data_IF_575921874364
#
_entry.id   IF_575921874364
#
_cell.length_a   1.000
_cell.length_b   1.000
_cell.length_c   1.000
_cell.angle_alpha   90.00
_cell.angle_beta   90.00
_cell.angle_gamma   90.00
#
_symmetry.space_group_name_H-M   'P 1'
#
loop_
_entity.id
_entity.type
_entity.pdbx_description
1 polymer ?
#
# COMPACT_ATOMS: atom_id res chain seq x y z
N UNK A 1 -14.70 -9.24 19.55
CA UNK A 1 -13.30 -9.20 18.05
C UNK A 1 -13.66 -8.81 17.21
N UNK A 2 -13.48 -7.19 16.84
CA UNK A 2 -13.81 -7.14 15.60
C UNK A 2 -13.13 -7.57 14.53
N UNK A 3 -13.65 -8.32 13.69
CA UNK A 3 -12.64 -8.41 12.60
C UNK A 3 -12.91 -7.29 11.41
N UNK A 4 -11.60 -6.56 11.67
CA UNK A 4 -11.41 -5.29 10.71
C UNK A 4 -11.40 -5.98 8.62
N UNK A 5 -13.04 -5.77 8.38
CA UNK A 5 -12.58 -6.28 7.23
C UNK A 5 -12.82 -5.19 6.37
N UNK A 6 -11.35 -5.30 4.91
CA UNK A 6 -10.90 -4.47 3.88
C UNK A 6 -12.32 -4.39 2.68
N UNK A 7 -12.68 -3.60 2.17
CA UNK A 7 -12.95 -3.43 0.98
C UNK A 7 -12.39 -2.47 -0.32
N UNK A 8 -12.07 -3.17 -0.76
CA UNK A 8 -10.90 -2.59 -2.77
C UNK A 8 -12.57 -1.76 -2.79
N UNK A 9 -11.55 -0.30 -3.01
CA UNK A 9 -12.89 0.15 -3.78
C UNK A 9 -12.23 1.03 -5.39
N UNK A 10 -12.99 0.58 -6.18
CA UNK A 10 -12.75 0.49 -7.99
C UNK A 10 -13.37 2.39 -7.87
N UNK A 11 -12.51 2.75 -8.88
CA UNK A 11 -13.46 3.77 -9.73
C UNK A 11 -14.17 3.34 -10.85
N UNK A 12 -15.34 4.53 -11.14
CA UNK A 12 -16.40 4.17 -12.09
C UNK A 12 -15.74 3.11 -13.62
N UNK A 13 -14.62 3.23 -13.80
CA UNK A 13 -13.44 2.71 -14.94
C UNK A 13 -12.99 1.55 -14.73
N UNK A 14 -13.41 0.97 -13.29
CA UNK A 14 -12.66 -0.70 -12.90
C UNK A 14 -11.37 -0.55 -12.32
N UNK A 15 -10.86 0.80 -12.36
CA UNK A 15 -9.72 0.73 -12.08
C UNK A 15 -9.37 0.53 -10.45
N UNK A 16 -8.85 -0.25 -9.95
CA UNK A 16 -8.41 -0.12 -8.31
C UNK A 16 -7.71 1.39 -7.46
N UNK A 17 -8.72 2.05 -7.04
CA UNK A 17 -8.12 3.21 -6.71
C UNK A 17 -7.59 3.74 -4.64
N UNK A 18 -8.11 2.71 -3.89
CA UNK A 18 -8.20 2.92 -2.64
C UNK A 18 -8.83 1.47 -1.70
N UNK A 19 -8.35 1.20 -0.97
CA UNK A 19 -8.64 0.48 0.24
C UNK A 19 -9.26 1.09 1.37
N UNK A 20 -10.49 0.61 1.83
CA UNK A 20 -11.34 0.75 2.68
C UNK A 20 -11.56 0.14 3.69
N UNK A 21 -12.68 0.53 5.27
CA UNK A 21 -12.79 -0.57 5.89
C UNK A 21 -14.31 -0.97 5.61
N UNK A 22 -15.28 -1.83 6.24
CA UNK A 22 -15.84 -2.41 5.76
C UNK A 22 -17.14 -0.90 6.11
N UNK A 23 -17.22 -0.69 7.53
CA UNK A 23 -18.13 0.56 8.07
C UNK A 23 -18.21 1.48 6.95
N UNK A 24 -17.34 2.36 6.18
CA UNK A 24 -16.89 3.14 5.12
C UNK A 24 -17.81 3.07 3.87
N UNK A 25 -16.91 1.81 3.54
CA UNK A 25 -17.68 0.57 2.01
C UNK A 25 -19.55 0.85 2.18
N UNK A 26 -19.88 0.26 3.56
CA UNK A 26 -21.05 0.26 3.33
C UNK A 26 -21.91 1.41 3.48
N UNK A 27 -21.43 2.70 3.84
CA UNK A 27 -21.56 4.38 4.03
C UNK A 27 -22.19 4.21 2.54
N UNK A 28 -21.04 3.87 1.93
CA UNK A 28 -21.20 4.58 0.51
C UNK A 28 -21.98 3.89 -0.42
N UNK A 29 -22.36 2.41 -0.45
CA UNK A 29 -23.25 1.67 -0.90
C UNK A 29 -24.55 2.29 -0.54
N UNK A 30 -25.13 2.47 0.77
CA UNK A 30 -26.54 3.09 1.20
C UNK A 30 -26.42 4.48 0.98
N UNK A 31 -25.95 4.93 0.61
CA UNK A 31 -26.25 6.30 -0.22
C UNK A 31 -25.75 6.97 -1.55
N UNK A 32 -25.99 5.06 -1.85
CA UNK A 32 -26.05 5.13 -3.29
C UNK A 32 -25.25 5.84 -4.17
N UNK A 33 -23.66 6.16 -3.64
CA UNK A 33 -22.44 6.81 -3.97
C UNK A 33 -21.32 5.77 -4.37
N UNK A 34 -21.66 4.31 -4.22
CA UNK A 34 -20.87 2.88 -4.83
C UNK A 34 -22.16 2.11 -4.89
N UNK A 35 -21.57 0.74 -6.10
CA UNK A 35 -21.92 -0.12 -6.08
C UNK A 35 -21.38 -1.29 -5.57
N UNK A 36 -22.11 -2.31 -5.14
CA UNK A 36 -20.96 -3.38 -5.15
C UNK A 36 -20.61 -4.26 -5.87
N UNK A 37 -19.67 -4.78 -6.06
CA UNK A 37 -18.88 -5.80 -7.49
C UNK A 37 -19.11 -7.41 -7.11
N UNK A 38 -18.44 -7.40 -5.57
CA UNK A 38 -18.17 -8.62 -5.26
C UNK A 38 -19.05 -8.69 -3.62
N UNK A 39 -19.31 -9.84 -3.36
CA UNK A 39 -20.07 -9.84 -2.23
C UNK A 39 -19.11 -11.63 -1.38
N UNK A 40 -19.36 -11.13 -0.04
CA UNK A 40 -19.21 -12.47 0.65
C UNK A 40 -20.41 -13.23 0.78
N UNK A 41 -20.41 -14.47 0.95
CA UNK A 41 -21.27 -15.35 1.58
C UNK A 41 -22.14 -15.19 3.06
N UNK A 42 -21.21 -14.02 3.96
CA UNK A 42 -21.87 -13.81 5.36
C UNK A 42 -22.86 -12.29 4.79
N UNK A 43 -24.30 -12.64 5.64
CA UNK A 43 -24.48 -11.24 6.04
C UNK A 43 -24.88 -10.50 7.49
N UNK A 44 -24.72 -9.59 6.98
CA UNK A 44 -24.65 -8.58 8.14
C UNK A 44 -26.07 -8.15 8.09
N UNK A 45 -26.86 -7.92 9.46
CA UNK A 45 -28.14 -7.62 9.64
C UNK A 45 -28.34 -6.72 10.93
N UNK A 46 -29.70 -5.61 10.38
CA UNK A 46 -30.12 -4.85 11.18
C UNK A 46 -31.18 -5.22 11.73
N UNK A 47 -32.20 -4.39 12.52
CA UNK A 47 -33.53 -4.83 12.83
C UNK A 47 -34.32 -4.95 11.31
N UNK A 48 -33.83 -3.56 10.62
CA UNK A 48 -34.39 -3.32 9.76
C UNK A 48 -34.40 -3.68 8.12
N UNK A 49 -32.89 -4.31 8.03
CA UNK A 49 -32.50 -4.47 6.50
C UNK A 49 -31.31 -6.21 6.90
N UNK A 50 -30.95 -6.64 6.04
CA UNK A 50 -30.09 -7.54 5.59
C UNK A 50 -29.49 -7.12 4.79
N UNK A 51 -27.79 -7.30 4.31
CA UNK A 51 -27.33 -7.16 3.23
C UNK A 51 -26.01 -8.33 3.29
N UNK A 52 -25.31 -8.75 1.99
CA UNK A 52 -23.97 -9.47 1.87
C UNK A 52 -22.80 -8.43 2.28
N UNK A 53 -21.70 -8.98 2.97
CA UNK A 53 -20.64 -8.01 3.50
C UNK A 53 -19.81 -7.66 1.79
N UNK A 54 -19.86 -6.51 1.80
CA UNK A 54 -19.14 -6.17 0.08
C UNK A 54 -17.70 -6.11 0.47
N UNK A 55 -17.10 -6.93 -0.63
CA UNK A 55 -15.28 -7.21 -0.88
C UNK A 55 -14.70 -5.98 -1.78
N UNK A 56 -15.66 -5.74 -2.46
CA UNK A 56 -14.85 -4.80 -3.96
C UNK A 56 -16.59 -3.86 -4.15
N UNK A 57 -16.37 -2.65 -4.12
CA UNK A 57 -17.26 -1.63 -4.21
C UNK A 57 -16.87 -0.94 -5.52
N UNK A 58 -17.73 -0.42 -6.52
CA UNK A 58 -17.26 0.41 -7.40
C UNK A 58 -17.88 1.62 -7.24
N UNK A 59 -17.47 3.03 -7.64
CA UNK A 59 -17.83 4.58 -7.36
C UNK A 59 -19.00 4.81 -8.53
N UNK A 60 -19.69 4.67 -8.18
CA UNK A 60 -20.90 5.35 -9.48
C UNK A 60 -20.50 6.42 -10.66
N UNK A 61 -20.02 7.36 -9.87
CA UNK A 61 -19.02 8.19 -10.62
C UNK A 61 -17.90 8.46 -10.73
N UNK A 62 -17.06 8.66 -11.99
CA UNK A 62 -15.65 8.97 -12.32
C UNK A 62 -15.27 9.98 -11.21
N UNK A 63 -13.71 9.31 -10.42
CA UNK A 63 -13.16 10.66 -9.46
C UNK A 63 -11.75 10.40 -10.81
N UNK A 64 -11.45 11.68 -10.68
CA UNK A 64 -9.37 11.75 -10.59
C UNK A 64 -9.16 11.58 -9.24
N UNK A 65 -8.13 10.86 -9.75
CA UNK A 65 -7.28 10.29 -8.43
C UNK A 65 -6.28 11.11 -8.63
N UNK A 66 -4.86 12.04 -7.95
CA UNK A 66 -3.67 12.26 -8.19
C UNK A 66 -2.90 11.02 -8.12
N UNK A 67 -1.74 11.37 -8.81
CA UNK A 67 -0.78 10.43 -9.35
C UNK A 67 -0.14 9.91 -8.44
N UNK A 68 0.21 10.83 -6.76
CA UNK A 68 1.19 10.62 -5.68
C UNK A 68 -0.10 10.38 -4.37
N UNK A 69 -0.93 9.37 -4.46
CA UNK A 69 -1.67 9.15 -3.14
C UNK A 69 -1.36 8.27 -1.99
N UNK A 70 -0.43 7.42 -2.20
CA UNK A 70 0.72 6.97 -1.36
C UNK A 70 1.53 7.93 -0.35
N UNK A 71 1.08 8.13 1.02
CA UNK A 71 1.69 9.05 1.34
C UNK A 71 2.88 8.52 2.17
N UNK A 72 3.85 9.22 1.93
CA UNK A 72 5.58 9.12 2.51
C UNK A 72 5.44 8.78 4.39
N UNK A 73 5.62 7.16 4.43
CA UNK A 73 5.79 7.12 5.77
C UNK A 73 6.52 5.78 5.68
N UNK A 74 7.23 5.24 7.27
CA UNK A 74 8.32 4.24 7.54
C UNK A 74 7.74 3.02 6.55
N UNK A 75 6.22 2.69 6.66
CA UNK A 75 5.39 1.75 6.64
C UNK A 75 5.47 1.34 5.05
N UNK A 76 5.56 2.47 4.31
CA UNK A 76 4.82 2.48 3.09
C UNK A 76 6.23 2.32 1.87
N UNK A 77 7.26 2.84 2.68
CA UNK A 77 8.36 2.26 2.12
C UNK A 77 8.94 1.50 2.44
N UNK A 78 9.04 0.53 3.94
CA UNK A 78 8.97 -0.93 3.40
C UNK A 78 7.69 -1.52 2.41
N UNK A 79 6.94 -1.54 2.39
CA UNK A 79 5.95 -1.63 1.63
C UNK A 79 6.70 -1.81 0.48
N UNK A 80 7.12 -0.75 -0.27
CA UNK A 80 7.43 -0.96 -1.51
C UNK A 80 8.37 -1.29 -1.86
N UNK A 81 9.66 -1.46 -1.02
CA UNK A 81 10.81 -2.03 -0.89
C UNK A 81 10.50 -3.36 -0.73
N UNK A 82 9.09 -4.19 -0.85
CA UNK A 82 8.84 -5.56 -0.30
C UNK A 82 9.59 -6.17 1.01
N UNK A 83 10.09 -5.28 1.99
CA UNK A 83 10.86 -5.54 3.15
C UNK A 83 12.37 -6.28 2.80
N UNK A 84 12.81 -5.42 1.79
CA UNK A 84 13.98 -6.37 0.95
C UNK A 84 14.83 -4.99 1.54
N UNK A 85 16.21 -4.83 1.79
CA UNK A 85 17.27 -4.26 1.88
C UNK A 85 18.02 -3.74 0.67
N UNK A 86 17.27 -2.69 0.03
CA UNK A 86 17.96 -2.45 -0.97
C UNK A 86 19.20 -2.10 -1.27
N UNK A 87 20.56 -2.82 -0.49
CA UNK A 87 21.51 -2.93 -0.44
C UNK A 87 22.29 -4.07 -0.58
N UNK A 88 22.09 -4.62 0.36
CA UNK A 88 22.51 -6.87 0.38
C UNK A 88 21.30 -7.23 -0.20
N UNK A 89 20.02 -6.82 -0.70
CA UNK A 89 18.83 -7.33 -1.28
C UNK A 89 18.56 -8.52 -0.63
N UNK A 90 18.29 -8.74 0.66
CA UNK A 90 17.82 -10.06 1.73
C UNK A 90 16.73 -9.44 2.18
N UNK A 91 15.49 -10.22 2.29
CA UNK A 91 14.17 -9.79 2.58
C UNK A 91 14.92 -9.76 4.34
N UNK A 92 14.53 -9.49 5.12
CA UNK A 92 14.05 -9.35 6.45
C UNK A 92 12.62 -9.07 7.33
N UNK A 93 12.49 -9.45 8.60
CA UNK A 93 11.95 -8.94 9.40
C UNK A 93 11.48 -7.71 9.83
N UNK A 94 10.22 -6.61 9.72
CA UNK A 94 9.91 -5.09 9.87
C UNK A 94 10.72 -4.85 10.97
N UNK A 95 10.70 -5.35 11.97
CA UNK A 95 11.43 -5.00 13.19
C UNK A 95 13.14 -4.90 13.15
N UNK A 96 13.78 -5.51 11.78
CA UNK A 96 15.05 -5.25 11.46
C UNK A 96 15.54 -4.38 10.84
N UNK A 97 14.56 -4.14 9.86
CA UNK A 97 14.48 -2.67 8.85
C UNK A 97 14.33 -1.61 9.36
N UNK A 98 15.80 -1.00 9.17
CA UNK A 98 15.49 0.74 8.86
C UNK A 98 14.84 1.40 7.33
N UNK A 99 14.81 2.85 7.93
CA UNK A 99 14.85 4.03 6.47
C UNK A 99 16.53 4.11 6.42
N UNK A 100 16.64 4.10 5.28
CA UNK A 100 18.23 5.31 5.41
C UNK A 100 17.84 6.08 4.00
N UNK A 101 18.26 7.17 3.80
CA UNK A 101 18.50 8.29 3.02
C UNK A 101 19.65 7.76 2.06
N UNK A 102 19.30 7.39 0.49
CA UNK A 102 20.47 7.34 -0.21
C UNK A 102 21.40 8.37 -0.37
N UNK A 103 21.44 9.92 -0.43
CA UNK A 103 21.50 11.24 -0.05
C UNK A 103 21.75 11.48 1.73
N UNK A 104 22.53 11.39 2.14
CA UNK A 104 22.59 11.61 3.45
C UNK A 104 21.75 13.11 4.13
N UNK A 105 21.23 13.06 4.94
CA UNK A 105 20.56 14.53 5.41
C UNK A 105 21.95 15.48 5.79
N UNK A 106 22.77 15.05 6.53
CA UNK A 106 24.21 15.50 6.17
C UNK A 106 24.96 16.44 5.06
N UNK A 107 24.11 15.78 3.89
CA UNK A 107 24.81 15.97 2.29
C UNK A 107 23.59 16.69 1.91
N UNK A 108 22.77 17.43 2.22
CA UNK A 108 21.79 18.39 1.57
C UNK A 108 20.75 17.10 0.99
N UNK A 109 20.50 15.96 1.39
CA UNK A 109 19.48 14.81 1.23
C UNK A 109 18.32 14.96 1.64
N UNK A 110 17.01 14.76 0.87
CA UNK A 110 15.91 15.05 1.94
C UNK A 110 15.17 13.67 1.97
N UNK A 111 13.91 14.34 2.76
CA UNK A 111 13.34 12.75 3.44
C UNK A 111 11.95 12.89 2.11
N UNK A 112 12.28 12.06 1.08
CA UNK A 112 11.26 12.04 0.13
C UNK A 112 11.41 10.69 -0.50
N UNK A 113 10.33 10.15 -1.14
CA UNK A 113 10.21 8.85 -2.11
C UNK A 113 11.24 8.24 -2.50
N UNK A 114 12.12 9.67 -3.17
CA UNK A 114 13.20 9.01 -4.60
C UNK A 114 14.63 9.50 -3.59
N UNK A 115 14.42 9.30 -1.96
CA UNK A 115 15.57 9.40 -1.67
C UNK A 115 15.89 8.41 -0.18
N UNK A 116 14.52 8.00 -0.06
CA UNK A 116 14.50 7.20 0.92
C UNK A 116 14.13 5.87 0.96
N UNK A 117 15.26 4.52 1.04
CA UNK A 117 14.94 3.16 1.38
C UNK A 117 14.87 2.47 2.36
N UNK A 118 14.52 1.28 2.12
CA UNK A 118 14.74 0.08 2.92
C UNK A 118 16.45 -0.27 3.07
N UNK A 119 16.67 -0.59 4.64
CA UNK A 119 17.93 -1.12 4.72
C UNK A 119 17.88 -1.54 6.04
N UNK A 120 18.89 -2.94 5.91
CA UNK A 120 19.11 -3.52 7.02
C UNK A 120 19.71 -2.87 8.00
N UNK A 121 19.89 -3.03 9.39
CA UNK A 121 20.92 -2.31 10.36
C UNK A 121 22.72 -2.67 10.02
N UNK A 122 23.01 -3.66 9.50
CA UNK A 122 24.25 -3.95 8.97
C UNK A 122 24.60 -3.05 7.83
N UNK A 123 23.74 -2.89 7.01
CA UNK A 123 24.27 -2.05 5.40
C UNK A 123 23.76 -0.55 5.89
N UNK A 124 22.69 -0.27 6.67
CA UNK A 124 22.69 0.85 6.91
C UNK A 124 24.10 1.75 7.63
N UNK A 125 24.07 1.13 8.54
CA UNK A 125 25.59 1.28 9.23
C UNK A 125 26.47 1.17 9.11
N UNK A 126 27.32 0.48 8.04
CA UNK A 126 28.08 0.91 7.15
C UNK A 126 28.06 1.80 6.07
N UNK A 127 26.90 2.40 5.67
CA UNK A 127 26.74 2.98 4.96
C UNK A 127 26.95 4.31 6.14
N UNK A 128 26.21 4.81 7.07
CA UNK A 128 26.37 6.05 7.57
C UNK A 128 26.41 7.13 6.92
N UNK A 129 26.57 8.30 7.28
CA UNK A 129 26.38 9.60 6.74
C UNK A 129 27.65 9.56 5.32
N UNK A 130 27.67 8.35 4.49
CA UNK A 130 28.53 8.48 3.05
C UNK A 130 27.30 8.33 2.41
N UNK A 131 28.24 8.93 1.04
CA UNK A 131 27.66 8.99 -0.38
C UNK A 131 28.06 6.81 -0.88
N UNK A 132 26.57 6.54 -1.56
CA UNK A 132 26.64 5.20 -2.19
C UNK A 132 28.14 4.72 -2.94
N UNK A 133 28.75 5.49 -3.43
CA UNK A 133 29.92 5.03 -4.31
C UNK A 133 31.32 5.15 -2.99
N UNK A 134 31.33 6.06 -1.80
CA UNK A 134 32.12 5.93 -0.67
C UNK A 134 31.64 4.32 -0.05
N UNK A 135 30.53 4.05 0.19
CA UNK A 135 30.34 3.03 0.97
C UNK A 135 30.50 1.66 0.46
N UNK A 136 30.65 1.83 -1.17
CA UNK A 136 30.15 0.56 -2.36
C UNK A 136 29.25 -0.10 -2.67
N UNK A 137 28.44 0.75 -1.88
CA UNK A 137 26.87 -0.03 -2.12
C UNK A 137 26.32 0.50 -3.44
N UNK A 138 25.29 -0.21 -3.74
CA UNK A 138 24.19 -0.38 -4.70
C UNK A 138 23.20 -0.87 -4.56
N UNK A 139 22.36 0.03 -5.36
CA UNK A 139 20.68 0.50 -4.89
C UNK A 139 20.12 -1.17 -6.00
N UNK A 140 19.55 -1.93 -5.34
CA UNK A 140 18.88 -3.08 -6.29
C UNK A 140 17.79 -2.41 -7.10
N UNK A 141 16.97 -1.24 -6.59
CA UNK A 141 16.04 -0.69 -7.10
C UNK A 141 16.21 0.76 -7.11
N UNK A 142 16.07 1.86 -8.43
CA UNK A 142 15.92 3.21 -7.66
C UNK A 142 14.63 3.68 -7.35
N UNK A 143 14.74 4.47 -6.08
CA UNK A 143 13.68 4.64 -5.49
C UNK A 143 12.74 5.49 -5.80
N UNK A 144 11.74 5.74 -5.93
CA UNK A 144 10.69 6.12 -6.44
C UNK A 144 9.25 6.01 -5.50
N UNK A 145 8.14 7.34 -6.04
CA UNK A 145 6.80 7.31 -5.52
C UNK A 145 6.15 6.10 -5.91
N UNK A 146 5.44 5.00 -5.56
CA UNK A 146 4.91 4.03 -6.30
C UNK A 146 3.53 4.31 -6.34
N UNK A 147 3.16 3.92 -8.10
CA UNK A 147 2.04 3.99 -8.18
C UNK A 147 0.50 3.52 -7.42
N UNK A 148 -0.65 3.89 -6.98
CA UNK A 148 -1.73 3.54 -5.89
C UNK A 148 -2.11 2.15 -6.41
N UNK A 149 -1.80 1.41 -7.17
CA UNK A 149 -2.00 -0.11 -8.16
C UNK A 149 -0.78 -0.82 -7.44
N UNK A 150 0.50 -0.18 -7.68
CA UNK A 150 1.71 -1.49 -7.24
C UNK A 150 1.21 -1.34 -5.64
N UNK A 151 0.79 0.03 -4.91
CA UNK A 151 1.13 -0.11 -3.34
C UNK A 151 -0.03 -0.91 -2.94
N UNK A 152 -1.24 -1.25 -3.58
CA UNK A 152 -2.12 -2.01 -3.39
C UNK A 152 -1.88 -3.28 -3.45
N UNK A 153 -1.44 -3.76 -5.06
CA UNK A 153 -0.34 -5.30 -5.34
C UNK A 153 0.95 -5.82 -3.99
N UNK A 154 1.30 -4.77 -3.93
CA UNK A 154 2.87 -5.00 -2.55
C UNK A 154 2.09 -5.04 -1.17
N UNK A 155 1.28 -4.19 -1.01
CA UNK A 155 0.64 -4.45 0.62
C UNK A 155 -0.24 -5.88 1.03
N UNK A 156 1.15 -6.78 1.49
CA UNK A 156 0.05 -7.67 2.01
C UNK A 156 -0.40 -7.69 3.39
N UNK A 157 -0.46 -6.50 4.09
CA UNK A 157 -1.42 -5.97 5.61
C UNK A 157 -2.68 -5.55 5.38
N UNK A 158 -3.05 -5.81 4.17
CA UNK A 158 -4.88 -5.61 3.98
C UNK A 158 -5.59 -6.88 4.31
N UNK A 159 -5.57 -6.79 5.79
CA UNK A 159 -6.60 -7.79 6.83
C UNK A 159 -7.89 -8.07 6.14
N UNK A 160 -7.92 -9.29 6.06
CA UNK A 160 -9.37 -9.63 5.53
C UNK A 160 -9.39 -9.47 3.31
N UNK A 161 -8.37 -9.45 3.13
CA UNK A 161 -8.22 -8.95 1.79
C UNK A 161 -9.26 -10.34 1.46
N UNK A 162 -10.24 -10.45 0.56
CA UNK A 162 -10.71 -11.08 -0.23
C UNK A 162 -9.78 -12.00 -1.43
N UNK A 163 -10.03 -12.79 -2.09
CA UNK A 163 -9.37 -13.46 -3.33
C UNK A 163 -9.76 -13.15 -4.64
N UNK A 164 -11.15 -12.58 -4.39
CA UNK A 164 -11.40 -11.10 -5.55
C UNK A 164 -10.98 -10.69 -6.03
N UNK A 165 -10.12 -9.69 -4.93
CA UNK A 165 -9.68 -8.44 -5.08
C UNK A 165 -8.34 -9.10 -6.32
N UNK A 166 -7.69 -10.18 -6.55
CA UNK A 166 -7.12 -10.46 -7.60
C UNK A 166 -7.79 -10.30 -8.91
N UNK A 167 -8.80 -10.06 -9.38
CA UNK A 167 -9.53 -9.74 -10.69
C UNK A 167 -9.23 -8.19 -11.11
N UNK A 168 -8.89 -7.75 -9.46
CA UNK A 168 -8.97 -5.80 -10.16
C UNK A 168 -7.39 -5.40 -9.80
N UNK A 169 -6.72 -6.12 -9.48
CA UNK A 169 -5.13 -6.15 -9.18
C UNK A 169 -4.38 -7.14 -10.11
N UNK A 170 -4.34 -7.69 -10.43
CA UNK A 170 -3.94 -8.43 -11.50
C UNK A 170 -3.95 -8.11 -12.82
N UNK A 171 -4.98 -8.13 -13.46
CA UNK A 171 -5.00 -8.29 -14.62
C UNK A 171 -4.62 -6.75 -15.50
N UNK A 172 -3.20 -7.62 -16.00
CA UNK A 172 -2.44 -7.08 -17.14
C UNK A 172 -2.68 -8.22 -18.41
#
# INVERSE_FOLDING_TARGET
MQVEISVLVLNASYEAINVCNLRRAMKMVFKGTAQTEEVSDIEIHSPSAAMKVPHVIRLVNYVHVPRSVVKFSRRNVLVRDQYTCQYCHSEFPAAQLTMDHVVPLSRGGETTWENVVTACKKCNNNKGSKMLYEARLKLQRQPKTPSILTYLQLNRHFRGCHPSWRKYLYIN
#
